data_IF_096542642747
#
_entry.id   IF_096542642747
#
_cell.length_a   1.000
_cell.length_b   1.000
_cell.length_c   1.000
_cell.angle_alpha   90.00
_cell.angle_beta   90.00
_cell.angle_gamma   90.00
#
_symmetry.space_group_name_H-M   'P 1'
#
loop_
_entity.id
_entity.type
_entity.pdbx_description
1 polymer ?
#
# COMPACT_ATOMS: atom_id res chain seq x y z
N UNK A 1 -39.67 -33.81 -72.40
CA UNK A 1 -40.11 -35.40 -71.86
C UNK A 1 -39.14 -36.02 -71.02
N UNK A 2 -39.02 -35.87 -70.13
CA UNK A 2 -39.92 -36.13 -68.65
C UNK A 2 -39.31 -35.44 -67.28
N UNK A 3 -39.66 -34.08 -66.34
CA UNK A 3 -40.04 -34.33 -65.33
C UNK A 3 -39.45 -35.02 -63.92
N UNK A 4 -38.90 -34.86 -63.25
CA UNK A 4 -39.26 -34.50 -61.64
C UNK A 4 -39.04 -34.11 -60.81
N UNK A 5 -39.48 -33.44 -59.30
CA UNK A 5 -39.26 -32.61 -58.45
C UNK A 5 -39.35 -33.44 -57.36
N UNK A 6 -39.19 -33.46 -56.39
CA UNK A 6 -39.34 -33.50 -54.62
C UNK A 6 -38.00 -33.53 -53.54
N UNK A 7 -37.92 -32.13 -53.37
CA UNK A 7 -38.12 -31.92 -52.33
C UNK A 7 -37.65 -32.74 -50.69
N UNK A 8 -37.02 -31.75 -49.85
CA UNK A 8 -36.74 -32.62 -48.24
C UNK A 8 -36.61 -32.91 -47.54
N UNK A 9 -35.02 -32.74 -46.41
CA UNK A 9 -35.53 -33.22 -45.19
C UNK A 9 -34.31 -32.61 -44.48
N UNK A 10 -34.17 -32.17 -43.55
CA UNK A 10 -33.32 -31.77 -42.21
C UNK A 10 -33.32 -33.11 -41.58
N UNK A 11 -32.07 -33.25 -40.67
CA UNK A 11 -31.81 -33.68 -39.11
C UNK A 11 -30.42 -34.24 -39.19
N UNK A 12 -30.09 -33.89 -38.19
CA UNK A 12 -28.41 -33.33 -37.60
C UNK A 12 -28.47 -34.99 -36.44
N UNK A 13 -27.48 -35.68 -36.79
CA UNK A 13 -26.67 -35.42 -35.27
C UNK A 13 -25.22 -36.96 -35.37
N UNK A 14 -23.84 -36.19 -34.84
CA UNK A 14 -22.93 -36.66 -34.24
C UNK A 14 -22.04 -37.52 -34.43
N UNK A 15 -21.03 -37.86 -35.00
CA UNK A 15 -19.91 -38.73 -34.45
C UNK A 15 -18.26 -38.10 -34.05
N UNK A 16 -17.82 -38.05 -33.57
CA UNK A 16 -16.92 -37.28 -32.78
C UNK A 16 -15.26 -37.16 -33.43
N UNK A 17 -14.62 -36.70 -33.30
CA UNK A 17 -13.51 -36.83 -32.52
C UNK A 17 -12.09 -35.98 -34.36
N UNK A 18 -11.35 -35.32 -33.96
CA UNK A 18 -9.83 -35.30 -33.27
C UNK A 18 -9.32 -33.71 -33.40
N UNK A 19 -8.89 -33.96 -31.74
CA UNK A 19 -8.12 -32.80 -31.34
C UNK A 19 -6.95 -32.18 -32.23
N UNK A 20 -6.97 -31.28 -32.39
CA UNK A 20 -5.47 -30.73 -33.23
C UNK A 20 -5.33 -29.68 -31.89
N UNK A 21 -4.29 -30.28 -31.08
CA UNK A 21 -3.64 -29.65 -30.02
C UNK A 21 -2.22 -28.84 -30.95
N UNK A 22 -2.74 -27.51 -30.94
CA UNK A 22 -1.16 -26.57 -31.53
C UNK A 22 -1.01 -26.36 -30.15
N UNK A 23 0.48 -26.69 -30.26
CA UNK A 23 1.33 -26.14 -29.18
C UNK A 23 1.93 -24.81 -29.17
N UNK A 24 1.47 -23.75 -30.00
CA UNK A 24 1.82 -22.35 -30.03
C UNK A 24 0.68 -21.42 -30.14
N UNK A 25 -0.60 -21.87 -29.39
CA UNK A 25 -2.14 -20.88 -29.31
C UNK A 25 -1.39 -20.40 -28.23
N UNK A 26 -2.09 -18.63 -27.99
CA UNK A 26 -1.95 -17.82 -26.67
C UNK A 26 -2.09 -18.85 -25.19
N UNK A 27 -1.10 -19.23 -24.40
CA UNK A 27 -1.00 -19.42 -23.38
C UNK A 27 -2.84 -18.76 -22.42
N UNK A 28 -3.80 -18.68 -22.44
CA UNK A 28 -5.18 -18.67 -21.87
C UNK A 28 -4.77 -18.51 -20.48
N UNK A 29 -3.51 -19.33 -19.30
CA UNK A 29 -3.19 -19.16 -17.95
C UNK A 29 -2.97 -17.86 -18.14
N UNK A 30 -2.62 -16.73 -19.04
CA UNK A 30 -2.13 -15.21 -18.54
C UNK A 30 -3.23 -14.32 -18.17
N UNK A 31 -4.65 -15.03 -18.43
CA UNK A 31 -6.06 -14.28 -18.89
C UNK A 31 -5.62 -13.44 -20.19
N UNK A 32 -6.90 -12.88 -20.63
CA UNK A 32 -6.84 -12.01 -21.42
C UNK A 32 -6.49 -10.80 -20.66
N UNK A 33 -6.23 -9.82 -21.27
CA UNK A 33 -5.62 -8.67 -21.14
C UNK A 33 -6.90 -8.43 -19.70
N UNK A 34 -6.78 -8.20 -18.74
CA UNK A 34 -8.14 -7.62 -17.76
C UNK A 34 -7.98 -6.48 -18.00
N UNK A 35 -9.29 -5.60 -19.17
CA UNK A 35 -9.92 -4.60 -19.20
C UNK A 35 -9.77 -4.04 -17.88
N UNK A 36 -8.78 -3.07 -17.28
CA UNK A 36 -8.70 -2.49 -16.02
C UNK A 36 -10.27 -1.75 -16.25
N UNK A 37 -10.82 -1.35 -14.77
CA UNK A 37 -11.85 -0.73 -15.42
C UNK A 37 -11.19 0.74 -15.95
N UNK A 38 -12.05 1.09 -16.74
CA UNK A 38 -11.79 2.32 -17.61
C UNK A 38 -11.87 3.65 -16.40
N UNK A 39 -10.90 4.28 -15.81
CA UNK A 39 -11.24 5.27 -14.97
C UNK A 39 -11.29 5.47 -13.63
N UNK A 40 -9.63 5.08 -12.76
CA UNK A 40 -9.45 5.42 -11.31
C UNK A 40 -9.95 7.01 -11.72
N UNK A 41 -10.53 7.73 -10.70
CA UNK A 41 -11.19 9.29 -10.81
C UNK A 41 -9.45 9.75 -10.73
N UNK A 42 -9.08 10.63 -11.76
CA UNK A 42 -8.04 11.33 -12.22
C UNK A 42 -8.03 12.56 -11.51
N UNK A 43 -8.96 13.42 -10.99
CA UNK A 43 -9.44 14.89 -10.34
C UNK A 43 -10.88 14.86 -9.84
N UNK A 44 -10.72 16.00 -8.92
CA UNK A 44 -11.90 16.04 -8.22
C UNK A 44 -11.76 15.57 -6.96
N UNK A 45 -12.72 15.88 -6.31
CA UNK A 45 -13.08 15.43 -4.26
C UNK A 45 -13.50 14.05 -4.36
N UNK A 46 -12.56 13.00 -3.76
CA UNK A 46 -13.29 12.42 -3.25
C UNK A 46 -14.63 12.18 -2.56
N UNK A 47 -15.50 11.22 -2.99
CA UNK A 47 -16.88 11.11 -2.16
C UNK A 47 -16.33 10.76 -0.64
N UNK A 48 -17.40 11.49 0.77
CA UNK A 48 -16.65 10.15 1.56
C UNK A 48 -17.51 9.10 1.95
N UNK A 49 -18.27 8.98 1.42
CA UNK A 49 -18.74 7.62 1.32
C UNK A 49 -17.53 6.32 0.98
N UNK A 50 -16.68 7.04 -0.02
CA UNK A 50 -15.49 5.99 -0.05
C UNK A 50 -14.24 5.96 0.65
N UNK A 51 -14.48 6.56 1.64
CA UNK A 51 -13.55 6.69 3.22
C UNK A 51 -13.66 5.88 4.16
N UNK A 52 -12.29 5.05 4.30
CA UNK A 52 -12.41 4.22 5.13
C UNK A 52 -12.40 4.65 6.81
N UNK A 53 -11.62 5.92 6.60
CA UNK A 53 -11.76 6.94 7.94
C UNK A 53 -12.54 7.88 8.05
N UNK A 54 -13.46 8.15 8.94
CA UNK A 54 -14.61 9.20 8.90
C UNK A 54 -13.63 10.42 9.08
N UNK A 55 -12.62 10.42 9.94
CA UNK A 55 -11.93 11.74 9.83
C UNK A 55 -11.10 12.19 9.45
N UNK A 56 -11.46 11.76 8.18
CA UNK A 56 -10.41 12.03 7.24
C UNK A 56 -11.25 13.29 6.48
N UNK A 57 -11.05 14.53 6.22
CA UNK A 57 -11.88 15.75 6.01
C UNK A 57 -12.37 16.14 4.66
N UNK A 58 -11.21 15.74 3.51
CA UNK A 58 -10.79 16.22 2.13
C UNK A 58 -9.86 15.48 1.53
N UNK A 59 -10.32 14.93 0.20
CA UNK A 59 -9.28 14.16 -0.56
C UNK A 59 -9.30 14.51 -1.80
N UNK A 60 -8.21 15.39 -2.07
CA UNK A 60 -8.12 15.78 -3.55
C UNK A 60 -7.00 15.12 -4.46
N UNK A 61 -8.13 14.28 -5.43
CA UNK A 61 -7.63 13.36 -6.34
C UNK A 61 -7.26 14.03 -7.33
N UNK A 62 -6.75 15.33 -7.79
CA UNK A 62 -5.94 15.82 -8.84
C UNK A 62 -4.28 16.26 -8.38
N UNK A 63 -4.45 15.90 -7.33
CA UNK A 63 -2.75 16.63 -6.45
C UNK A 63 -2.34 14.99 -5.91
N UNK A 64 -3.65 14.17 -5.72
CA UNK A 64 -3.54 13.23 -4.69
C UNK A 64 -3.23 13.33 -3.38
N UNK A 65 -4.00 14.62 -2.70
CA UNK A 65 -3.50 14.98 -1.37
C UNK A 65 -4.66 14.26 -0.62
N UNK A 66 -4.89 14.25 0.35
CA UNK A 66 -5.82 14.28 1.53
C UNK A 66 -5.20 14.78 2.60
N UNK A 67 -6.77 15.59 3.53
CA UNK A 67 -6.41 16.07 4.41
C UNK A 67 -7.28 15.72 6.14
N UNK A 68 -6.01 15.53 6.91
CA UNK A 68 -6.09 14.78 8.07
C UNK A 68 -6.14 15.80 9.28
N UNK A 69 -7.04 15.19 10.57
CA UNK A 69 -6.59 16.04 11.69
C UNK A 69 -4.89 15.83 12.31
N UNK A 70 -4.64 16.80 13.00
CA UNK A 70 -3.27 16.89 13.32
C UNK A 70 -3.48 17.06 14.81
N UNK A 71 -2.80 16.45 15.48
CA UNK A 71 -2.70 16.41 17.06
C UNK A 71 -0.67 17.02 17.55
N UNK A 72 -1.25 17.03 18.88
CA UNK A 72 0.24 17.53 19.46
C UNK A 72 0.59 17.08 20.23
N UNK A 73 1.97 16.77 20.20
CA UNK A 73 2.70 15.74 21.20
C UNK A 73 4.05 16.40 21.96
N UNK A 74 4.74 16.41 22.40
CA UNK A 74 5.99 16.59 22.73
C UNK A 74 7.52 15.52 23.05
N UNK A 75 8.07 15.40 22.63
CA UNK A 75 9.19 14.66 23.18
C UNK A 75 10.65 15.70 23.65
N UNK A 76 11.08 14.89 24.88
CA UNK A 76 12.08 16.01 25.73
C UNK A 76 12.03 17.26 25.82
N UNK A 77 10.48 17.92 26.44
CA UNK A 77 10.24 19.32 26.05
C UNK A 77 10.02 20.03 24.87
N UNK A 78 10.73 19.21 23.40
CA UNK A 78 10.79 19.84 22.25
C UNK A 78 8.95 19.60 21.73
N UNK A 79 8.46 20.47 21.01
CA UNK A 79 7.17 20.02 20.33
C UNK A 79 7.48 18.90 18.97
N UNK A 80 6.15 17.93 18.83
CA UNK A 80 5.88 16.89 17.77
C UNK A 80 5.06 17.12 17.33
N UNK A 81 4.34 16.69 16.31
CA UNK A 81 2.67 16.54 15.57
C UNK A 81 2.83 14.96 15.13
N UNK A 82 1.61 14.82 15.34
CA UNK A 82 1.37 13.27 14.89
C UNK A 82 -0.13 13.16 13.87
N UNK A 83 -0.33 12.27 13.70
CA UNK A 83 -1.65 11.70 13.18
C UNK A 83 -1.68 10.61 13.65
N UNK A 84 -3.41 10.35 13.37
CA UNK A 84 -4.14 8.90 14.18
C UNK A 84 -4.64 8.29 12.79
N UNK A 85 -4.21 6.90 12.32
CA UNK A 85 -4.80 6.92 11.42
C UNK A 85 -5.87 5.01 11.85
N UNK A 86 -5.25 4.56 12.71
CA UNK A 86 -5.86 2.84 12.65
C UNK A 86 -5.73 2.89 14.49
N UNK A 87 -6.71 1.68 15.14
CA UNK A 87 -6.85 1.36 16.27
C UNK A 87 -6.86 0.03 16.21
N UNK A 88 -6.12 -0.76 17.19
CA UNK A 88 -6.33 -1.93 17.61
C UNK A 88 -7.97 -2.19 17.96
N UNK A 89 -8.56 -1.51 18.60
CA UNK A 89 -10.02 -1.77 19.27
C UNK A 89 -10.96 -0.77 18.46
N UNK A 90 -11.77 -1.93 18.64
CA UNK A 90 -13.19 -1.56 17.62
C UNK A 90 -14.22 -0.43 17.83
N UNK A 91 -14.09 -0.31 18.97
CA UNK A 91 -14.97 1.02 20.12
C UNK A 91 -13.88 2.37 19.71
N UNK A 92 -12.94 2.51 19.90
CA UNK A 92 -11.83 3.53 19.59
C UNK A 92 -11.69 3.82 18.49
N UNK A 93 -11.69 2.56 17.45
CA UNK A 93 -11.50 3.26 16.21
C UNK A 93 -12.53 4.30 15.33
N UNK A 94 -14.05 3.30 15.66
CA UNK A 94 -15.37 4.08 15.57
C UNK A 94 -15.38 5.59 16.07
N UNK A 95 -15.43 5.27 17.54
CA UNK A 95 -15.28 6.87 17.97
C UNK A 95 -14.18 7.87 17.40
N UNK A 96 -13.03 7.46 17.36
CA UNK A 96 -12.25 8.18 16.67
C UNK A 96 -12.30 8.97 15.24
N UNK A 97 -12.70 7.67 14.65
CA UNK A 97 -13.14 7.94 12.92
C UNK A 97 -11.64 7.18 11.90
N UNK A 98 -11.43 6.07 13.19
CA UNK A 98 -9.87 5.48 12.21
C UNK A 98 -10.22 4.14 11.81
N UNK A 99 -9.62 3.78 10.96
CA UNK A 99 -9.80 2.03 10.73
C UNK A 99 -9.44 1.49 11.37
N UNK A 100 -10.38 0.19 11.84
CA UNK A 100 -10.17 -0.85 12.64
C UNK A 100 -8.48 -2.15 12.27
N UNK A 101 -7.78 -2.09 13.00
CA UNK A 101 -7.14 -3.02 12.56
C UNK A 101 -6.41 -3.70 14.00
N UNK A 102 -7.54 -5.06 14.12
CA UNK A 102 -7.23 -5.72 15.50
C UNK A 102 -5.74 -6.49 15.48
N UNK A 103 -5.44 -6.69 14.86
CA UNK A 103 -3.75 -7.04 14.48
C UNK A 103 -2.72 -6.43 15.41
N UNK A 104 -3.10 -5.03 15.37
CA UNK A 104 -2.41 -4.08 16.11
C UNK A 104 -2.16 -4.50 17.37
N UNK A 105 -2.87 -4.77 18.11
CA UNK A 105 -3.10 -5.62 19.43
C UNK A 105 -2.13 -6.58 19.53
N UNK A 106 -1.26 -7.47 18.56
CA UNK A 106 -0.27 -8.20 18.86
C UNK A 106 1.12 -7.70 18.58
N UNK A 107 1.20 -6.39 18.27
CA UNK A 107 2.65 -5.72 17.69
C UNK A 107 3.39 -5.79 18.61
N UNK A 108 3.22 -5.78 20.57
CA UNK A 108 4.42 -6.05 21.15
C UNK A 108 4.44 -7.33 21.34
N UNK A 109 3.78 -8.44 20.58
CA UNK A 109 4.29 -9.69 21.02
C UNK A 109 5.94 -10.30 20.54
N UNK A 110 6.93 -10.28 21.10
CA UNK A 110 7.90 -10.85 20.81
C UNK A 110 9.01 -9.60 20.58
N UNK A 111 8.25 -8.46 20.18
CA UNK A 111 9.01 -6.73 20.05
C UNK A 111 8.28 -5.83 20.90
N UNK A 112 8.83 -5.74 21.96
CA UNK A 112 8.18 -4.75 22.91
C UNK A 112 8.92 -3.27 22.45
N UNK A 113 9.74 -3.20 21.25
CA UNK A 113 9.59 -1.63 21.28
C UNK A 113 9.37 -1.62 19.95
N UNK A 114 8.75 -2.79 19.08
CA UNK A 114 7.77 -1.66 17.99
C UNK A 114 6.84 -1.60 18.00
N UNK A 115 6.32 -1.27 19.45
CA UNK A 115 5.25 -0.17 20.36
C UNK A 115 5.92 0.85 21.59
N UNK A 116 5.94 2.18 21.05
CA UNK A 116 6.14 3.21 22.02
C UNK A 116 4.85 3.22 22.83
N UNK A 117 5.43 3.23 24.19
CA UNK A 117 4.82 3.88 25.13
C UNK A 117 4.40 5.31 25.44
N UNK A 118 3.43 5.90 25.18
CA UNK A 118 3.51 7.26 25.57
C UNK A 118 2.68 7.76 26.28
N UNK A 119 2.76 8.94 27.32
CA UNK A 119 2.35 9.63 28.56
C UNK A 119 1.37 10.59 27.74
N UNK A 120 -0.13 10.90 28.85
CA UNK A 120 -1.10 11.63 28.27
C UNK A 120 -1.63 11.72 29.55
N UNK A 121 -2.16 12.82 30.37
CA UNK A 121 -3.46 12.82 30.76
C UNK A 121 -4.73 12.32 30.65
N UNK A 122 -5.24 11.71 29.36
CA UNK A 122 -6.32 11.30 29.10
C UNK A 122 -5.95 10.05 28.12
N UNK A 123 -6.55 8.96 28.86
CA UNK A 123 -6.34 7.60 27.70
C UNK A 123 -6.42 7.39 26.19
N UNK A 124 -7.35 8.43 25.84
CA UNK A 124 -7.30 8.84 24.69
C UNK A 124 -6.57 9.11 24.01
N UNK A 125 -5.64 9.00 22.74
CA UNK A 125 -4.81 9.35 22.37
C UNK A 125 -4.81 10.48 21.78
N UNK A 126 -4.23 12.03 21.74
CA UNK A 126 -4.48 13.40 20.89
C UNK A 126 -5.59 13.99 21.42
N UNK A 127 -6.54 13.96 23.19
CA UNK A 127 -7.55 14.80 23.64
C UNK A 127 -6.40 15.51 24.39
N UNK A 128 -5.95 15.09 25.29
CA UNK A 128 -4.67 16.05 25.56
C UNK A 128 -3.19 16.16 25.24
N UNK A 129 -1.99 16.92 25.71
CA UNK A 129 -0.66 16.51 25.06
C UNK A 129 0.14 15.26 25.34
N UNK A 130 0.43 14.95 24.41
CA UNK A 130 0.98 13.59 24.34
C UNK A 130 2.34 13.40 24.56
N UNK A 131 3.30 12.71 25.60
CA UNK A 131 4.70 12.52 25.79
C UNK A 131 5.09 11.45 25.25
N UNK A 132 5.72 11.39 23.67
CA UNK A 132 6.67 10.78 23.26
C UNK A 132 7.69 10.43 23.95
N UNK A 133 8.13 8.89 23.97
CA UNK A 133 9.26 8.05 24.44
C UNK A 133 10.46 8.75 23.62
N UNK A 134 10.39 8.77 21.98
CA UNK A 134 11.22 8.77 20.90
C UNK A 134 10.63 9.48 19.86
N UNK A 135 11.36 10.28 18.65
CA UNK A 135 10.90 11.61 17.60
C UNK A 135 11.77 10.38 16.47
N UNK A 136 11.34 11.39 15.25
CA UNK A 136 12.04 11.16 14.07
C UNK A 136 12.76 12.60 14.14
N UNK A 137 14.05 11.89 13.06
CA UNK A 137 14.69 13.16 12.77
C UNK A 137 14.38 13.38 10.83
N UNK A 138 14.04 14.03 10.65
CA UNK A 138 13.62 14.71 9.64
C UNK A 138 14.87 15.76 8.52
N UNK A 139 15.77 15.38 9.03
CA UNK A 139 16.88 16.77 8.66
C UNK A 139 17.83 15.62 6.99
N UNK A 140 17.60 14.05 7.39
CA UNK A 140 18.24 13.83 6.09
C UNK A 140 17.02 13.91 4.83
N UNK A 141 17.96 14.01 3.77
CA UNK A 141 17.64 14.38 2.24
C UNK A 141 17.42 13.11 2.01
N UNK A 142 15.89 12.98 1.47
CA UNK A 142 15.37 11.77 0.40
C UNK A 142 16.47 11.77 -0.93
N UNK A 143 16.83 10.82 -1.47
CA UNK A 143 17.67 10.36 -2.49
C UNK A 143 17.16 9.00 -3.25
N UNK A 144 17.25 8.84 -4.59
CA UNK A 144 16.86 7.70 -5.25
C UNK A 144 17.75 8.56 -6.53
N UNK A 145 18.88 7.04 -6.59
CA UNK A 145 19.38 7.12 -8.00
C UNK A 145 18.93 5.88 -8.55
N UNK A 146 18.35 6.45 -10.20
CA UNK A 146 17.88 4.90 -10.80
C UNK A 146 18.90 3.70 -11.06
N UNK A 147 18.79 2.56 -10.96
CA UNK A 147 19.50 1.47 -11.69
C UNK A 147 19.74 1.44 -12.99
N UNK A 148 20.08 0.36 -14.16
CA UNK A 148 19.87 0.80 -15.39
C UNK A 148 18.62 0.27 -16.15
N UNK A 149 17.95 -0.16 -14.87
CA UNK A 149 16.42 -1.12 -15.12
C UNK A 149 15.58 0.17 -14.60
N UNK A 150 16.02 0.83 -13.57
CA UNK A 150 15.54 1.61 -12.97
C UNK A 150 15.63 0.96 -11.52
N UNK A 151 14.89 -0.46 -10.69
CA UNK A 151 15.20 -1.35 -9.89
C UNK A 151 16.32 -1.89 -10.29
N UNK A 152 17.44 -2.88 -9.46
CA UNK A 152 17.00 -1.74 -7.34
C UNK A 152 18.02 -0.83 -8.57
N UNK A 153 17.33 0.66 -7.62
CA UNK A 153 18.28 1.40 -7.88
C UNK A 153 19.88 1.43 -7.20
N UNK A 154 20.68 2.53 -7.72
CA UNK A 154 22.17 2.44 -7.54
C UNK A 154 22.42 2.71 -5.98
N UNK A 155 21.04 3.87 -5.76
CA UNK A 155 21.10 4.69 -4.35
C UNK A 155 19.61 4.81 -3.85
N UNK A 156 19.85 4.58 -2.68
CA UNK A 156 18.08 4.76 -2.14
C UNK A 156 18.56 5.30 -0.43
N UNK A 157 18.08 6.81 -0.79
CA UNK A 157 18.65 7.24 1.13
C UNK A 157 17.14 7.49 1.44
N UNK A 158 16.47 7.41 2.88
CA UNK A 158 15.41 8.11 3.09
C UNK A 158 15.84 9.55 3.72
N UNK A 159 14.21 10.49 3.30
CA UNK A 159 14.13 11.65 3.72
C UNK A 159 14.21 11.72 5.57
N UNK A 160 13.82 10.31 6.14
CA UNK A 160 13.57 10.84 7.71
C UNK A 160 13.87 9.31 8.51
N UNK A 161 14.42 9.30 9.39
CA UNK A 161 14.70 8.36 10.35
C UNK A 161 14.57 8.00 11.53
N UNK A 162 13.56 7.09 12.16
CA UNK A 162 13.72 6.92 13.33
C UNK A 162 14.59 7.56 14.23
N UNK A 163 14.48 7.79 15.07
CA UNK A 163 15.40 8.35 16.69
C UNK A 163 15.24 6.98 17.67
N UNK A 164 16.04 6.86 18.61
CA UNK A 164 16.21 6.13 20.02
C UNK A 164 14.30 6.10 20.48
N UNK A 165 14.13 4.66 20.59
CA UNK A 165 12.86 4.04 21.76
C UNK A 165 11.57 4.54 20.45
N UNK A 166 11.73 5.77 19.27
CA UNK A 166 10.51 5.82 18.07
C UNK A 166 10.00 4.57 17.85
N UNK A 167 8.15 4.86 17.76
CA UNK A 167 7.78 3.67 16.83
C UNK A 167 6.76 4.41 16.33
N UNK A 168 6.18 4.04 15.09
CA UNK A 168 4.69 4.59 14.56
C UNK A 168 3.66 4.20 15.44
N UNK A 169 3.99 3.26 16.28
CA UNK A 169 3.08 2.16 16.81
C UNK A 169 2.63 3.10 18.35
N UNK A 170 1.97 3.14 18.84
CA UNK A 170 2.24 3.78 20.07
C UNK A 170 1.09 3.31 21.41
N UNK A 171 0.88 3.15 22.41
CA UNK A 171 0.51 3.05 23.56
C UNK A 171 -0.14 4.21 24.33
N UNK A 172 -0.84 4.30 24.92
CA UNK A 172 -1.00 5.33 26.21
C UNK A 172 -1.04 4.93 27.42
N UNK A 173 0.34 4.65 28.23
CA UNK A 173 0.57 4.23 29.40
C UNK A 173 0.65 2.41 29.89
N UNK A 174 -0.28 2.53 30.43
CA UNK A 174 -0.57 0.78 30.64
C UNK A 174 -1.48 0.40 29.65
N UNK A 175 -1.92 1.10 28.70
CA UNK A 175 -3.18 0.85 28.20
C UNK A 175 -3.37 0.08 27.15
N UNK A 176 -4.17 -1.13 26.94
CA UNK A 176 -4.31 -2.11 26.15
C UNK A 176 -4.24 -2.30 24.45
N UNK A 177 -4.76 -0.71 23.89
CA UNK A 177 -5.05 -0.21 22.89
C UNK A 177 -3.79 0.03 22.25
N UNK A 178 -3.80 -0.53 21.02
CA UNK A 178 -2.05 0.07 19.82
C UNK A 178 -2.66 0.83 18.80
N UNK A 179 -2.46 2.07 18.66
CA UNK A 179 -2.68 3.05 18.06
C UNK A 179 -1.89 2.98 16.62
N UNK A 180 -1.99 3.48 15.43
CA UNK A 180 -0.60 3.91 14.47
C UNK A 180 -0.83 5.43 14.39
N UNK A 181 0.03 6.07 14.90
CA UNK A 181 0.02 7.33 14.88
C UNK A 181 1.55 7.96 15.07
N UNK A 182 1.93 8.29 14.01
CA UNK A 182 3.29 8.48 13.76
C UNK A 182 3.17 10.09 13.40
N UNK A 183 4.49 10.37 13.75
CA UNK A 183 5.02 11.91 14.00
C UNK A 183 5.30 12.08 12.36
N UNK A 184 4.34 13.18 12.52
CA UNK A 184 4.59 13.62 10.79
C UNK A 184 5.49 15.31 10.50
N UNK A 185 5.49 15.73 11.61
CA UNK A 185 6.50 16.86 12.07
C UNK A 185 6.88 17.42 13.50
N UNK A 186 8.34 18.10 13.58
CA UNK A 186 8.67 18.34 14.79
C UNK A 186 8.81 19.97 14.93
N UNK A 187 9.06 20.58 15.86
CA UNK A 187 9.33 22.24 16.25
C UNK A 187 7.83 22.90 16.36
N UNK A 188 8.02 24.45 16.06
CA UNK A 188 7.38 25.16 16.64
C UNK A 188 7.05 26.14 14.93
N UNK A 189 7.30 25.15 13.57
CA UNK A 189 7.48 25.66 12.71
C UNK A 189 8.27 26.87 12.58
N UNK A 190 8.63 27.56 11.37
CA UNK A 190 7.55 27.28 10.35
C UNK A 190 7.84 25.93 9.41
N UNK A 191 6.89 25.61 9.09
CA UNK A 191 7.72 24.02 8.86
C UNK A 191 7.62 23.65 7.30
N UNK A 192 8.73 23.09 6.89
CA UNK A 192 9.05 22.74 5.59
C UNK A 192 8.80 21.48 4.82
N UNK A 193 7.66 21.97 3.48
CA UNK A 193 7.40 21.55 2.96
C UNK A 193 7.70 22.11 1.19
N UNK A 194 9.02 21.91 1.45
CA UNK A 194 9.89 22.36 0.62
C UNK A 194 10.22 21.17 0.11
N UNK A 195 10.72 20.75 -1.58
CA UNK A 195 11.62 19.24 -1.57
C UNK A 195 12.83 19.17 -0.25
N UNK A 196 13.09 20.18 0.35
CA UNK A 196 14.01 19.42 1.76
C UNK A 196 13.36 19.15 3.00
N UNK A 197 12.08 19.14 3.20
CA UNK A 197 11.15 18.36 4.24
C UNK A 197 11.98 18.47 5.87
N UNK A 198 13.25 19.72 6.15
CA UNK A 198 13.93 19.57 6.69
C UNK A 198 13.56 19.08 8.26
N UNK A 199 12.14 19.14 8.84
CA UNK A 199 11.66 18.85 9.59
C UNK A 199 9.93 18.66 9.44
N UNK A 200 10.05 18.42 8.09
CA UNK A 200 8.01 17.27 8.15
C UNK A 200 8.93 15.72 7.46
N UNK A 201 7.75 15.01 7.54
CA UNK A 201 7.52 13.84 6.92
C UNK A 201 7.56 14.26 5.21
N UNK A 202 8.67 13.32 3.99
CA UNK A 202 8.19 13.69 3.01
C UNK A 202 7.10 13.80 2.08
N UNK A 203 5.86 13.07 2.25
CA UNK A 203 4.66 13.46 2.23
C UNK A 203 3.61 14.08 2.67
N UNK A 204 4.44 15.48 3.86
CA UNK A 204 3.97 15.97 3.93
C UNK A 204 3.55 17.29 3.27
N UNK A 205 2.22 17.82 2.55
CA UNK A 205 2.13 19.25 1.78
C UNK A 205 1.88 20.36 2.40
N UNK A 206 1.17 20.30 3.48
CA UNK A 206 0.72 21.83 4.03
C UNK A 206 0.64 21.38 5.96
N UNK A 207 0.40 22.41 6.26
CA UNK A 207 0.43 22.17 8.22
C UNK A 207 -0.30 23.42 8.34
N UNK A 208 -1.42 23.10 9.27
CA UNK A 208 -1.91 24.05 9.70
C UNK A 208 -2.15 23.66 11.15
N UNK A 209 -1.52 24.58 12.57
CA UNK A 209 -1.92 24.25 13.58
C UNK A 209 -2.73 25.42 14.28
N UNK A 210 -3.85 25.89 13.51
CA UNK A 210 -4.80 26.55 14.03
C UNK A 210 -6.45 25.58 13.80
N UNK A 211 -6.17 25.49 12.51
CA UNK A 211 -6.86 24.80 12.34
C UNK A 211 -6.84 23.00 12.91
N UNK A 212 -5.98 22.84 13.07
CA UNK A 212 -4.94 21.35 13.77
C UNK A 212 -5.56 20.63 12.85
N UNK A 213 -4.66 20.46 11.20
CA UNK A 213 -5.12 20.43 9.97
C UNK A 213 -3.31 19.84 9.22
N UNK A 214 -3.29 18.59 8.58
CA UNK A 214 -2.19 18.51 7.85
C UNK A 214 -2.93 17.67 6.51
N UNK A 215 -1.97 18.25 5.62
CA UNK A 215 -2.68 17.74 4.38
C UNK A 215 -1.34 17.09 3.76
N UNK A 216 -1.46 15.57 3.14
CA UNK A 216 -0.59 14.41 3.12
C UNK A 216 -1.13 13.62 1.80
N UNK A 217 0.13 13.73 0.76
CA UNK A 217 0.49 12.54 -0.09
C UNK A 217 0.13 11.38 -0.13
N UNK A 218 -1.19 10.90 -0.56
CA UNK A 218 -1.81 9.25 -0.80
C UNK A 218 -0.92 8.80 -1.53
N UNK A 219 -0.78 7.24 -1.64
CA UNK A 219 -0.43 6.30 -3.24
C UNK A 219 -1.90 6.11 -4.02
N UNK A 220 -1.75 5.38 -4.91
CA UNK A 220 -2.74 4.81 -5.62
C UNK A 220 -2.23 3.35 -5.43
N UNK A 221 -3.38 2.23 -5.23
CA UNK A 221 -2.87 0.93 -5.10
C UNK A 221 -4.24 0.32 -5.83
N UNK A 222 -3.91 -1.20 -5.43
CA UNK A 222 -4.88 -2.35 -5.71
C UNK A 222 -5.23 -2.76 -4.25
N UNK A 223 -6.60 -3.63 -4.14
CA UNK A 223 -6.82 -4.93 -3.13
C UNK A 223 -8.16 -5.72 -3.77
N UNK A 224 -8.10 -6.84 -3.78
CA UNK A 224 -8.82 -7.48 -3.97
C UNK A 224 -9.57 -7.40 -5.63
N UNK A 225 -8.89 -6.95 -6.43
CA UNK A 225 -9.13 -6.12 -8.52
C UNK A 225 -9.73 -4.78 -8.28
N UNK A 226 -9.68 -4.04 -7.12
CA UNK A 226 -10.30 -2.86 -7.49
C UNK A 226 -9.29 -1.94 -6.31
N UNK A 227 -9.67 -0.52 -7.18
CA UNK A 227 -8.56 0.52 -7.06
C UNK A 227 -9.02 1.00 -5.93
N UNK A 228 -7.71 1.47 -4.99
CA UNK A 228 -7.85 1.70 -3.38
C UNK A 228 -6.37 3.04 -3.27
N UNK A 229 -6.63 3.54 -2.54
CA UNK A 229 -5.86 4.52 -1.66
C UNK A 229 -5.47 4.28 -0.34
N UNK A 230 -3.78 4.56 0.01
CA UNK A 230 -3.33 4.39 1.31
C UNK A 230 -2.41 5.76 1.07
N UNK A 231 -2.21 5.96 2.77
CA UNK A 231 -1.10 6.64 2.92
C UNK A 231 0.39 6.06 3.14
N UNK A 232 1.67 6.46 2.94
CA UNK A 232 2.66 5.79 3.71
C UNK A 232 2.86 6.87 4.90
N UNK A 233 3.57 5.93 6.40
CA UNK A 233 4.59 6.81 6.96
C UNK A 233 5.78 6.41 7.40
N UNK A 234 6.14 5.08 7.20
CA UNK A 234 7.16 4.50 7.89
C UNK A 234 7.40 3.28 7.03
N UNK A 235 8.48 2.38 7.19
CA UNK A 235 9.17 0.88 7.03
C UNK A 235 10.56 0.74 7.21
N UNK A 236 10.51 -0.39 7.97
CA UNK A 236 11.42 -1.42 8.41
C UNK A 236 12.93 -1.57 7.49
N UNK A 237 12.45 -1.04 6.11
CA UNK A 237 13.64 -1.17 5.19
C UNK A 237 13.96 0.29 4.67
N UNK A 238 15.04 0.42 4.46
CA UNK A 238 15.89 1.91 4.03
C UNK A 238 15.45 1.95 2.40
N UNK A 239 15.40 1.10 1.34
CA UNK A 239 15.21 1.28 0.34
C UNK A 239 13.49 1.44 0.15
N UNK A 240 12.81 0.70 1.09
CA UNK A 240 11.07 0.75 0.94
C UNK A 240 10.53 1.98 1.34
N UNK A 241 11.41 2.91 2.47
CA UNK A 241 11.09 4.14 3.43
C UNK A 241 12.00 5.19 2.23
N UNK A 242 12.62 5.13 1.37
CA UNK A 242 13.01 5.72 -0.23
C UNK A 242 11.79 5.92 -0.41
N UNK A 243 11.95 4.81 -1.60
CA UNK A 243 11.00 4.83 -2.47
C UNK A 243 9.02 5.14 -2.30
N UNK A 244 9.00 4.93 -0.81
CA UNK A 244 7.42 5.10 -0.27
C UNK A 244 7.66 7.28 0.21
N UNK A 245 8.72 7.60 0.02
CA UNK A 245 8.59 8.61 0.99
C UNK A 245 8.31 8.97 2.32
N UNK A 246 8.80 7.59 3.03
CA UNK A 246 8.20 7.15 4.47
C UNK A 246 9.52 7.23 5.71
N UNK A 247 9.49 7.38 6.87
CA UNK A 247 10.63 7.41 8.00
C UNK A 247 10.92 5.64 7.96
N UNK A 248 12.29 5.93 7.60
CA UNK A 248 13.28 4.37 8.00
C UNK A 248 12.83 4.12 9.47
N UNK A 249 12.21 3.51 10.05
CA UNK A 249 11.80 2.94 10.92
C UNK A 249 12.12 1.09 11.67
N UNK A 250 12.98 0.76 11.25
CA UNK A 250 14.24 -0.67 11.34
C UNK A 250 13.03 -1.89 12.67
N UNK A 251 12.97 -1.10 13.41
CA UNK A 251 12.24 -1.98 14.79
C UNK A 251 10.69 -2.09 14.00
N UNK A 252 10.29 -2.04 13.24
CA UNK A 252 8.86 -2.54 12.95
C UNK A 252 9.29 -3.47 11.85
N UNK A 253 10.36 -4.11 11.31
CA UNK A 253 11.11 -5.22 10.99
C UNK A 253 10.69 -6.58 11.80
N UNK A 254 10.90 -6.37 12.76
CA UNK A 254 10.47 -7.60 14.24
C UNK A 254 9.55 -7.71 14.40
N UNK A 255 8.30 -6.74 13.83
CA UNK A 255 6.68 -7.30 14.20
C UNK A 255 6.38 -8.59 13.87
N UNK A 256 5.47 -9.47 14.83
CA UNK A 256 5.46 -11.06 14.84
C UNK A 256 4.82 -11.86 13.79
N UNK A 257 5.33 -12.51 13.01
CA UNK A 257 4.64 -13.31 12.51
C UNK A 257 4.49 -13.07 10.95
N UNK A 258 5.83 -12.52 10.49
CA UNK A 258 6.71 -12.43 8.97
C UNK A 258 6.19 -13.71 8.33
N UNK A 259 5.85 -13.45 6.76
CA UNK A 259 4.91 -14.44 6.15
C UNK A 259 3.83 -15.00 6.05
N UNK A 260 2.88 -14.72 7.43
CA UNK A 260 2.31 -15.35 7.62
C UNK A 260 0.62 -14.56 7.45
N UNK A 261 0.20 -14.07 6.48
CA UNK A 261 -0.69 -12.93 6.18
C UNK A 261 -2.10 -13.93 7.17
N UNK A 262 -2.32 -14.92 7.29
CA UNK A 262 -3.64 -15.60 7.12
C UNK A 262 -4.06 -15.71 9.05
N UNK A 263 -2.40 -15.38 9.94
CA UNK A 263 -3.07 -15.43 11.14
C UNK A 263 -3.37 -14.37 11.80
N UNK A 264 -4.63 -14.67 12.84
CA UNK A 264 -5.01 -13.60 13.62
C UNK A 264 -4.22 -13.17 14.41
N UNK A 265 -3.18 -14.21 15.08
CA UNK A 265 -1.96 -13.73 16.06
C UNK A 265 -1.21 -12.49 15.56
N UNK A 266 -0.89 -13.03 14.35
CA UNK A 266 0.20 -11.91 13.92
C UNK A 266 -0.35 -10.43 13.48
N UNK A 267 0.55 -9.94 13.38
CA UNK A 267 0.88 -7.77 13.71
C UNK A 267 0.93 -7.50 12.55
N UNK A 268 0.62 -8.10 11.06
CA UNK A 268 1.01 -7.94 9.91
C UNK A 268 0.42 -8.21 8.80
N UNK A 269 -0.05 -7.88 7.48
CA UNK A 269 -1.02 -7.78 6.44
C UNK A 269 0.10 -8.41 5.41
N UNK A 270 -0.46 -8.89 4.62
CA UNK A 270 0.65 -9.25 3.15
C UNK A 270 0.43 -7.71 2.15
N UNK A 271 1.34 -7.23 1.59
CA UNK A 271 1.25 -6.67 0.26
C UNK A 271 2.42 -7.05 -0.90
N UNK A 272 2.18 -6.81 -1.72
CA UNK A 272 2.84 -7.15 -2.91
C UNK A 272 3.60 -5.74 -3.89
N UNK A 273 4.45 -5.72 -4.18
CA UNK A 273 5.25 -4.80 -5.28
C UNK A 273 5.69 -5.75 -6.40
N UNK A 274 5.18 -5.04 -7.23
CA UNK A 274 6.23 -5.71 -8.26
C UNK A 274 7.16 -4.67 -8.85
N UNK A 275 8.24 -5.58 -9.40
CA UNK A 275 9.83 -4.65 -9.36
C UNK A 275 9.55 -4.34 -10.92
N UNK A 276 9.06 -5.31 -11.65
CA UNK A 276 9.46 -5.04 -13.48
C UNK A 276 8.64 -5.12 -14.17
N UNK A 277 7.15 -4.39 -13.60
CA UNK A 277 5.41 -4.43 -14.46
C UNK A 277 5.90 -3.34 -15.40
N UNK A 278 5.38 -3.57 -16.28
CA UNK A 278 4.69 -3.00 -17.42
C UNK A 278 4.87 -1.24 -17.23
N UNK A 279 5.67 -0.55 -17.78
CA UNK A 279 5.83 0.83 -17.93
C UNK A 279 4.75 2.05 -18.51
N UNK A 280 4.55 3.18 -18.34
CA UNK A 280 4.32 3.86 -19.05
C UNK A 280 3.34 4.02 -19.53
N UNK A 281 2.72 5.16 -20.46
CA UNK A 281 1.02 5.87 -20.58
C UNK A 281 0.24 4.79 -21.39
N UNK A 282 1.00 3.61 -21.94
CA UNK A 282 0.77 2.88 -23.23
C UNK A 282 0.31 1.69 -22.72
N UNK A 283 0.93 1.34 -21.18
CA UNK A 283 0.34 0.22 -20.55
C UNK A 283 -0.47 0.38 -19.10
N UNK A 284 -1.42 1.16 -19.50
CA UNK A 284 -2.73 1.55 -18.04
C UNK A 284 -3.21 -0.01 -17.64
N UNK A 285 -2.95 0.35 -16.43
CA UNK A 285 -2.09 0.99 -15.14
C UNK A 285 -0.91 0.29 -15.30
N UNK A 286 -0.01 1.49 -15.52
CA UNK A 286 1.49 1.26 -15.42
C UNK A 286 2.06 0.94 -13.82
N UNK A 287 2.81 -0.30 -13.82
CA UNK A 287 2.84 -1.04 -12.26
C UNK A 287 4.52 -0.92 -12.02
N UNK A 288 4.72 -0.97 -11.08
CA UNK A 288 6.01 -2.03 -10.17
C UNK A 288 6.86 -0.29 -10.14
N UNK A 289 8.20 -0.97 -9.21
CA UNK A 289 9.44 -0.17 -8.91
C UNK A 289 9.49 0.27 -9.99
N UNK A 290 10.47 -0.41 -11.29
CA UNK A 290 10.63 0.23 -12.38
C UNK A 290 10.24 1.87 -12.92
N UNK A 291 8.55 1.26 -12.63
CA UNK A 291 7.70 2.75 -13.35
C UNK A 291 8.03 3.52 -12.36
N UNK A 292 7.74 3.15 -11.25
CA UNK A 292 8.36 4.40 -10.02
C UNK A 292 8.99 5.27 -10.56
N UNK A 293 10.41 4.37 -10.55
CA UNK A 293 11.91 5.10 -10.84
C UNK A 293 11.97 5.88 -11.67
N UNK A 294 11.69 5.31 -13.25
CA UNK A 294 12.08 6.03 -14.26
C UNK A 294 11.14 6.91 -14.98
N UNK A 295 9.48 6.29 -14.91
CA UNK A 295 8.70 7.18 -15.81
C UNK A 295 8.06 8.67 -14.79
N UNK A 296 8.30 8.83 -13.71
CA UNK A 296 8.58 9.76 -12.66
C UNK A 296 9.38 11.05 -13.11
N UNK A 297 9.15 12.71 -12.86
CA UNK A 297 10.00 13.61 -12.77
C UNK A 297 11.09 13.01 -11.48
N UNK A 298 12.14 13.48 -11.74
CA UNK A 298 13.05 13.20 -9.69
C UNK A 298 13.21 14.31 -9.34
N UNK A 299 13.45 14.86 -7.83
CA UNK A 299 13.20 15.26 -7.09
C UNK A 299 12.12 14.76 -6.06
N UNK A 300 11.97 16.00 -4.84
CA UNK A 300 11.15 15.20 -3.92
C UNK A 300 9.62 16.05 -4.07
N UNK A 301 8.73 15.78 -2.77
CA UNK A 301 7.25 16.34 -3.10
C UNK A 301 7.44 18.10 -2.45
N UNK A 302 6.53 18.95 -3.11
CA UNK A 302 6.53 20.08 -2.68
C UNK A 302 5.27 20.63 -3.64
N UNK A 303 4.65 21.48 -3.05
CA UNK A 303 3.56 22.06 -3.99
C UNK A 303 3.66 22.87 -4.72
N UNK A 304 5.22 22.95 -4.90
CA UNK A 304 5.61 23.81 -6.36
C UNK A 304 6.43 22.47 -7.69
N UNK A 305 6.33 21.31 -7.21
CA UNK A 305 6.52 20.58 -8.10
C UNK A 305 5.13 19.58 -8.75
N UNK A 306 4.42 20.68 -9.45
CA UNK A 306 3.19 20.50 -10.00
C UNK A 306 3.29 19.24 -10.98
N UNK A 307 5.23 18.80 -11.35
CA UNK A 307 5.01 18.10 -12.70
C UNK A 307 5.00 16.54 -11.90
N UNK A 308 5.89 16.38 -10.90
CA UNK A 308 5.91 14.96 -10.09
C UNK A 308 4.40 14.87 -9.73
N UNK A 309 3.57 15.69 -8.80
CA UNK A 309 2.03 15.32 -8.80
C UNK A 309 1.22 15.10 -9.59
N UNK A 310 1.32 15.70 -10.52
CA UNK A 310 0.39 15.24 -11.70
C UNK A 310 0.97 13.79 -12.07
N UNK A 311 2.24 13.61 -12.16
CA UNK A 311 2.71 12.49 -12.40
C UNK A 311 2.08 11.17 -11.74
N UNK A 312 2.47 11.44 -10.19
CA UNK A 312 1.83 10.69 -9.48
C UNK A 312 0.25 10.55 -9.25
N UNK A 313 -0.53 11.25 -9.96
CA UNK A 313 -1.92 11.42 -9.58
C UNK A 313 -2.60 10.95 -10.75
N UNK A 314 -1.37 10.78 -11.79
CA UNK A 314 -2.19 9.98 -13.29
C UNK A 314 -1.69 8.59 -13.45
N UNK A 315 -0.99 7.66 -12.29
CA UNK A 315 -0.79 6.58 -12.05
C UNK A 315 0.58 6.21 -12.01
N UNK A 316 1.15 7.09 -11.50
CA UNK A 316 3.16 6.99 -11.24
C UNK A 316 3.42 6.24 -10.11
N UNK A 317 2.38 5.89 -9.43
CA UNK A 317 2.64 5.08 -8.26
C UNK A 317 3.00 3.56 -8.30
N UNK A 318 3.87 3.05 -7.78
CA UNK A 318 4.01 1.62 -7.82
C UNK A 318 2.61 0.80 -8.36
N UNK A 319 1.96 1.40 -7.72
CA UNK A 319 0.26 0.34 -7.71
C UNK A 319 0.25 -1.03 -6.77
N UNK A 320 1.04 -0.88 -5.34
CA UNK A 320 1.12 -1.86 -4.74
C UNK A 320 -0.29 -2.45 -4.32
N UNK A 321 0.00 -3.90 -3.92
CA UNK A 321 -1.54 -5.11 -4.12
C UNK A 321 -1.08 -4.90 -3.18
N UNK A 322 -2.63 -4.99 -2.09
CA UNK A 322 -2.65 -5.22 -0.45
C UNK A 322 -3.89 -6.50 -0.51
N UNK A 323 -3.19 -8.05 0.51
CA UNK A 323 -3.99 -8.99 0.40
C UNK A 323 -5.28 -8.85 2.02
N UNK A 324 -5.51 -7.98 2.16
CA UNK A 324 -6.55 -7.20 3.01
C UNK A 324 -7.07 -5.81 3.01
N UNK A 325 -8.16 -5.72 3.33
CA UNK A 325 -8.89 -4.29 3.23
C UNK A 325 -9.73 -4.25 4.70
N UNK A 326 -9.68 -2.27 5.33
CA UNK A 326 -10.10 -2.55 6.56
C UNK A 326 -11.77 -2.07 5.89
N UNK A 327 -12.55 -3.40 6.31
CA UNK A 327 -14.11 -3.87 6.18
C UNK A 327 -14.41 -4.35 7.21
N UNK A 328 -16.16 -3.41 8.01
CA UNK A 328 -16.92 -3.99 8.67
C UNK A 328 -17.48 -5.21 8.32
N UNK A 329 -17.93 -5.25 7.05
CA UNK A 329 -18.82 -5.75 6.37
C UNK A 329 -18.48 -7.38 6.26
N UNK A 330 -17.09 -7.11 5.60
CA UNK A 330 -16.31 -9.48 6.06
C UNK A 330 -15.68 -9.21 7.16
N UNK A 331 -16.23 -9.98 8.02
CA UNK A 331 -15.61 -10.78 8.70
C UNK A 331 -14.29 -11.30 8.72
N UNK A 332 -14.02 -11.87 7.63
CA UNK A 332 -12.28 -12.07 7.60
C UNK A 332 -11.41 -11.61 7.22
N UNK A 333 -11.86 -10.35 6.00
CA UNK A 333 -11.03 -9.18 5.42
C UNK A 333 -10.84 -8.10 6.86
N UNK A 334 -11.77 -8.46 7.66
CA UNK A 334 -11.36 -7.32 8.88
C UNK A 334 -10.66 -7.85 9.93
N UNK A 335 -10.59 -9.50 9.84
CA UNK A 335 -9.54 -9.97 11.37
C UNK A 335 -8.83 -9.93 10.78
N UNK A 336 -8.14 -10.26 9.01
CA UNK A 336 -6.68 -10.12 8.62
C UNK A 336 -6.04 -8.51 8.51
N UNK A 337 -6.80 -7.13 8.81
CA UNK A 337 -6.57 -6.10 8.27
C UNK A 337 -5.42 -5.71 8.99
N UNK A 338 -4.39 -5.37 9.03
CA UNK A 338 -3.35 -4.44 9.58
C UNK A 338 -2.45 -3.35 8.74
N UNK A 339 -2.64 -1.81 9.01
CA UNK A 339 -1.44 -1.16 8.61
C UNK A 339 -0.24 -1.53 7.97
N UNK A 340 0.45 -2.48 9.13
CA UNK A 340 1.69 -2.99 8.66
C UNK A 340 1.96 -4.14 8.04
N UNK A 341 2.09 -3.52 6.64
CA UNK A 341 2.46 -4.20 5.29
C UNK A 341 3.67 -5.49 5.10
N UNK A 342 3.53 -6.22 5.60
CA UNK A 342 4.49 -7.40 5.22
C UNK A 342 4.63 -7.58 3.76
N UNK A 343 5.92 -6.88 3.05
CA UNK A 343 6.14 -6.60 2.08
C UNK A 343 6.91 -7.80 1.10
N UNK A 344 6.51 -8.16 0.19
CA UNK A 344 6.73 -9.31 -1.19
C UNK A 344 7.09 -8.06 -1.96
N UNK A 345 8.30 -8.31 -2.55
CA UNK A 345 8.98 -7.61 -3.80
C UNK A 345 8.68 -8.95 -4.58
N UNK A 346 8.29 -8.99 -5.98
CA UNK A 346 7.73 -9.54 -7.00
C UNK A 346 8.41 -9.54 -7.87
N UNK A 347 8.54 -10.13 -8.98
CA UNK A 347 9.47 -9.84 -10.14
C UNK A 347 9.03 -10.88 -11.39
N UNK A 348 8.09 -10.50 -12.60
CA UNK A 348 8.34 -11.09 -13.87
C UNK A 348 9.81 -12.11 -14.06
N UNK A 349 9.43 -13.20 -14.64
CA UNK A 349 10.34 -14.22 -15.19
C UNK A 349 10.59 -13.29 -16.48
N UNK A 350 11.77 -13.54 -16.76
CA UNK A 350 12.37 -12.90 -18.12
C UNK A 350 11.59 -13.55 -19.01
N UNK A 351 11.53 -14.54 -19.51
CA UNK A 351 10.30 -14.92 -20.06
C UNK A 351 8.97 -14.66 -20.27
N UNK A 352 8.71 -14.25 -19.41
CA UNK A 352 7.42 -13.64 -19.46
C UNK A 352 7.08 -12.37 -20.28
N UNK A 353 8.12 -11.24 -19.62
CA UNK A 353 8.97 -9.80 -20.16
C UNK A 353 9.18 -10.22 -21.24
N UNK A 354 9.63 -11.35 -21.99
CA UNK A 354 10.29 -11.33 -23.06
C UNK A 354 8.86 -11.29 -23.90
N UNK A 355 7.97 -12.04 -23.98
CA UNK A 355 6.35 -11.92 -24.39
C UNK A 355 5.77 -10.73 -24.39
N UNK A 356 6.34 -10.02 -23.72
CA UNK A 356 5.56 -8.68 -22.98
C UNK A 356 3.63 -8.82 -22.62
N UNK A 357 4.32 -9.77 -21.67
CA UNK A 357 2.79 -10.73 -20.97
C UNK A 357 2.76 -10.02 -19.32
N UNK A 358 4.06 -8.97 -18.72
CA UNK A 358 4.30 -8.43 -17.85
C UNK A 358 3.07 -7.52 -17.12
N UNK A 359 1.89 -7.96 -17.39
CA UNK A 359 0.68 -7.30 -17.42
C UNK A 359 0.32 -6.37 -15.42
N UNK A 360 0.03 -5.21 -15.54
CA UNK A 360 -0.30 -5.23 -14.28
C UNK A 360 -1.14 -6.35 -13.62
N UNK A 361 -1.12 -6.39 -12.33
CA UNK A 361 -2.07 -7.54 -11.62
C UNK A 361 -2.87 -6.64 -10.01
N UNK A 362 -4.11 -6.41 -10.25
CA UNK A 362 -5.07 -6.05 -8.42
C UNK A 362 -5.25 -6.71 -8.01
N UNK A 363 -4.77 -8.12 -7.96
CA UNK A 363 -5.51 -9.21 -7.21
C UNK A 363 -4.24 -10.09 -6.17
N UNK A 364 -4.04 -10.10 -4.98
CA UNK A 364 -3.12 -11.09 -4.33
C UNK A 364 -3.10 -12.21 -4.73
N UNK A 365 -4.37 -12.84 -4.78
CA UNK A 365 -4.46 -14.18 -5.38
C UNK A 365 -4.09 -14.39 -6.41
N UNK A 366 -4.65 -13.59 -6.96
CA UNK A 366 -3.63 -13.94 -8.68
C UNK A 366 -2.56 -13.65 -8.80
N UNK A 367 -2.09 -13.14 -8.05
CA UNK A 367 -0.20 -12.86 -7.97
C UNK A 367 0.06 -14.18 -7.34
N UNK A 368 -0.34 -14.96 -6.26
CA UNK A 368 -0.27 -15.99 -5.66
C UNK A 368 -0.36 -16.99 -7.14
N UNK A 369 -1.08 -17.06 -7.61
CA UNK A 369 -1.60 -18.35 -8.86
C UNK A 369 0.08 -17.94 -9.61
N UNK A 370 -0.09 -17.24 -9.86
CA UNK A 370 0.94 -16.72 -11.17
C UNK A 370 2.63 -17.32 -10.62
N UNK A 371 2.46 -17.06 -8.96
CA UNK A 371 3.49 -17.52 -8.29
C UNK A 371 4.09 -19.02 -8.44
N UNK A 372 2.56 -19.38 -8.18
CA UNK A 372 2.76 -21.30 -8.57
C UNK A 372 3.19 -21.58 -9.81
N UNK A 373 2.64 -21.18 -10.74
CA UNK A 373 2.79 -20.79 -12.56
C UNK A 373 4.12 -20.83 -12.71
N UNK A 374 5.17 -20.01 -11.59
CA UNK A 374 6.39 -19.99 -12.04
C UNK A 374 6.38 -18.59 -12.73
N UNK A 375 5.51 -17.78 -13.05
CA UNK A 375 5.57 -16.79 -13.62
C UNK A 375 5.86 -15.20 -13.18
N UNK A 376 5.70 -15.22 -11.78
CA UNK A 376 6.29 -14.31 -11.11
C UNK A 376 7.23 -14.91 -9.25
N UNK A 377 8.09 -14.30 -9.46
CA UNK A 377 9.10 -14.83 -8.61
C UNK A 377 9.50 -13.64 -7.10
N UNK A 378 10.16 -14.25 -6.36
CA UNK A 378 11.16 -13.02 -5.81
C UNK A 378 12.15 -12.64 -6.84
N UNK A 379 12.73 -11.43 -6.56
CA UNK A 379 14.29 -10.91 -7.21
C UNK A 379 15.03 -11.80 -7.09
N UNK A 380 15.93 -12.30 -8.16
CA UNK A 380 16.35 -13.60 -8.15
C UNK A 380 15.99 -14.80 -8.73
N UNK A 381 14.91 -14.99 -8.49
CA UNK A 381 14.02 -16.34 -8.91
C UNK A 381 13.71 -17.46 -8.24
N UNK A 382 13.53 -16.47 -6.43
CA UNK A 382 13.07 -17.24 -5.47
C UNK A 382 11.93 -17.43 -5.57
N UNK A 383 10.71 -18.54 -4.94
CA UNK A 383 9.49 -18.85 -4.54
C UNK A 383 8.68 -17.51 -3.95
N UNK A 384 8.16 -16.42 -4.36
CA UNK A 384 7.41 -15.65 -3.57
C UNK A 384 6.76 -15.88 -2.42
N UNK A 385 7.53 -14.44 -1.18
CA UNK A 385 7.68 -14.74 -0.11
C UNK A 385 8.43 -13.55 0.50
N UNK A 386 7.86 -13.05 1.57
CA UNK A 386 8.25 -11.84 2.38
C UNK A 386 9.54 -11.58 2.22
N UNK A 387 9.72 -10.43 1.95
CA UNK A 387 11.27 -9.61 1.94
C UNK A 387 11.52 -9.19 3.21
N UNK A 388 10.54 -9.47 4.05
CA UNK A 388 11.27 -9.29 5.61
C UNK A 388 10.80 -7.78 6.06
N UNK A 389 10.49 -6.79 5.15
CA UNK A 389 10.12 -5.30 5.51
C UNK A 389 9.09 -5.07 5.48
N UNK A 390 8.83 -4.16 6.70
CA UNK A 390 7.37 -3.65 7.05
C UNK A 390 7.17 -2.29 6.68
N UNK A 391 6.09 -1.95 5.62
CA UNK A 391 5.77 -0.63 5.24
C UNK A 391 4.37 -1.12 6.27
N UNK A 392 5.00 0.99 6.75
CA UNK A 392 3.37 1.55 7.41
C UNK A 392 2.52 1.89 6.64
N UNK A 393 1.36 1.48 5.96
CA UNK A 393 0.13 2.08 4.70
C UNK A 393 -0.72 1.69 5.47
N UNK A 394 -1.43 2.82 6.07
CA UNK A 394 -2.94 3.06 6.29
C UNK A 394 -3.65 3.11 5.07
N UNK A 395 -4.96 2.73 5.03
CA UNK A 395 -5.59 2.48 3.90
C UNK A 395 -6.42 3.41 4.15
N UNK A 396 -7.22 4.67 2.82
CA UNK A 396 -7.88 5.62 2.80
C UNK A 396 -9.23 5.73 2.44
N UNK A 397 -9.19 5.04 1.30
CA UNK A 397 -10.59 4.96 0.77
C UNK A 397 -10.03 3.68 -0.23
N UNK A 398 -11.32 3.93 -1.11
CA UNK A 398 -11.29 3.14 -2.76
C UNK A 398 -12.00 4.12 -3.82
N UNK A 399 -11.51 3.91 -5.29
CA UNK A 399 -12.22 4.56 -6.03
C UNK A 399 -13.63 4.54 -6.59
N UNK A 400 -14.22 3.35 -6.84
CA UNK A 400 -15.47 2.98 -7.05
C UNK A 400 -16.37 2.01 -6.59
N UNK A 401 -15.65 1.06 -6.14
CA UNK A 401 -16.33 -0.28 -5.10
C UNK A 401 -15.28 -0.69 -4.15
N UNK A 402 -16.21 -1.03 -3.25
CA UNK A 402 -15.56 -1.64 -2.06
C UNK A 402 -14.76 -2.60 -2.29
N UNK A 403 -13.26 -2.75 -1.88
CA UNK A 403 -12.80 -4.17 -2.62
C UNK A 403 -13.57 -5.19 -1.21
N UNK A 404 -14.38 -6.11 -1.73
CA UNK A 404 -14.98 -7.17 -0.70
C UNK A 404 -14.71 -8.42 -1.11
N UNK A 405 -14.02 -9.09 -2.39
CA UNK A 405 -13.92 -10.38 -2.88
C UNK A 405 -12.64 -10.17 -3.86
N UNK A 406 -12.21 -11.44 -3.57
CA UNK A 406 -10.91 -11.81 -4.48
C UNK A 406 -11.13 -12.33 -5.71
N UNK A 407 -10.17 -11.82 -6.82
CA UNK A 407 -10.92 -11.93 -8.50
C UNK A 407 -10.58 -13.54 -8.42
N UNK A 408 -9.70 -14.23 -7.53
CA UNK A 408 -9.27 -15.57 -7.89
C UNK A 408 -8.95 -16.28 -6.18
N UNK A 409 -9.58 -17.52 -6.11
CA UNK A 409 -9.02 -18.40 -5.32
C UNK A 409 -7.63 -18.21 -4.54
N UNK A 410 -7.70 -18.08 -3.61
CA UNK A 410 -6.14 -18.51 -2.74
C UNK A 410 -5.93 -19.71 -3.11
N UNK A 411 -4.16 -19.95 -3.71
CA UNK A 411 -3.82 -21.03 -4.04
C UNK A 411 -3.73 -22.12 -2.84
N UNK A 412 -3.53 -23.23 -2.77
CA UNK A 412 -3.45 -24.39 -1.73
C UNK A 412 -1.73 -24.24 -1.57
N UNK A 413 -0.86 -24.10 -1.97
CA UNK A 413 0.44 -24.17 -2.10
C UNK A 413 1.01 -22.71 -0.68
N UNK A 414 0.24 -21.53 -0.72
CA UNK A 414 -0.03 -20.49 -0.07
C UNK A 414 -0.47 -21.10 1.39
N UNK A 415 -1.44 -21.91 1.50
CA UNK A 415 -1.63 -22.34 3.06
C UNK A 415 -1.28 -23.26 3.07
N UNK A 416 -0.48 -24.29 2.94
CA UNK A 416 0.26 -25.39 3.44
C UNK A 416 2.20 -25.43 3.79
N UNK A 417 2.43 -23.94 3.47
CA UNK A 417 3.72 -23.66 3.70
C UNK A 417 4.16 -22.89 4.91
N UNK A 418 3.22 -23.40 6.15
CA UNK A 418 2.94 -23.38 7.57
C UNK A 418 4.11 -23.59 8.47
#
# INVERSE_FOLDING_TARGET
>A
MRRHIAIGALAALSLLACSDNDPNGPDDRFGSPQKFPDGVPLAGQLERSKLTMTSVTNVDLEINVARVPLFRGTYQGARVWFVRMDASDSIMAATLGLNFAPRLANSANGCPACVQTVQSTDPVLGRADVQFAGTVDFTPMRVVVPGPTGFPPIMALPGSVAGPGYSDLVRVGTGAVIFNAPIVAVGNGPFDVSEAHTNTLDRVMAIDTVAMTVDMQFVRAFSHGKDIFYFTFGSSGALSATLERGTFVPVLGTLPFANDDENEMGARAAIFTIANGMRGAVSPPAQGLAHVILDNPPGNLSLQRLDLLRSLARGGDAHNVLGAFPTLRDNRLRRLYSPMWDLAVIEWTADVVARGENHAQPDANLIRQLAVAGHLTNPGGAFVSSANFVVNCPVLGFAFDPPTEDLAPRPSEFVRRR
#
